data_IF_823799112789
#
_entry.id   IF_823799112789
#
_cell.length_a   1.000
_cell.length_b   1.000
_cell.length_c   1.000
_cell.angle_alpha   90.00
_cell.angle_beta   90.00
_cell.angle_gamma   90.00
#
_symmetry.space_group_name_H-M   'P 1'
#
loop_
_entity.id
_entity.type
_entity.pdbx_description
1 polymer ?
#
# COMPACT_ATOMS: atom_id res chain seq x y z
N UNK A 1 -2.95 -10.56 -6.35
CA UNK A 1 -1.90 -10.21 -5.58
C UNK A 1 -0.53 -10.35 -6.64
N UNK A 2 0.08 -9.21 -6.92
CA UNK A 2 1.47 -9.74 -7.64
C UNK A 2 2.69 -9.99 -6.93
N UNK A 3 3.61 -10.79 -7.25
CA UNK A 3 5.08 -11.12 -5.83
C UNK A 3 4.49 -11.14 -4.18
N UNK A 4 3.22 -11.66 -4.28
CA UNK A 4 2.69 -12.01 -3.13
C UNK A 4 2.47 -10.59 -2.19
N UNK A 5 2.63 -9.19 -3.01
CA UNK A 5 2.30 -7.66 -2.71
C UNK A 5 0.18 -7.68 -3.54
N UNK A 6 -0.18 -7.20 -2.38
CA UNK A 6 -1.90 -6.84 -3.04
C UNK A 6 -1.66 -5.72 -3.99
N UNK A 7 -2.30 -6.17 -5.39
CA UNK A 7 -2.16 -5.38 -6.24
C UNK A 7 -2.11 -3.67 -6.17
N UNK A 8 -3.38 -3.40 -5.33
CA UNK A 8 -3.31 -1.69 -5.52
C UNK A 8 -2.41 -1.05 -4.60
N UNK A 9 -1.58 -1.54 -3.69
CA UNK A 9 -0.64 -1.18 -3.06
C UNK A 9 0.27 -0.86 -4.01
N UNK A 10 0.52 -2.46 -4.83
CA UNK A 10 1.81 -2.30 -6.06
C UNK A 10 1.78 -1.60 -6.94
N UNK A 11 0.72 -1.07 -7.18
CA UNK A 11 0.78 -0.22 -8.96
C UNK A 11 0.77 1.03 -8.17
N UNK A 12 0.11 1.46 -7.11
CA UNK A 12 0.98 2.93 -6.28
C UNK A 12 2.47 2.79 -5.97
N UNK A 13 2.81 1.87 -5.16
CA UNK A 13 4.20 2.05 -5.17
C UNK A 13 5.18 2.21 -6.64
N UNK A 14 4.96 1.48 -7.62
CA UNK A 14 5.56 1.17 -8.66
C UNK A 14 4.99 2.61 -9.42
N UNK A 15 4.12 2.82 -9.37
CA UNK A 15 3.71 4.03 -10.12
C UNK A 15 3.87 5.53 -9.69
N UNK A 16 4.32 5.11 -8.76
CA UNK A 16 4.82 6.98 -7.81
C UNK A 16 6.15 6.89 -7.94
N UNK A 17 7.00 5.62 -8.01
CA UNK A 17 8.46 6.13 -7.87
C UNK A 17 8.88 6.12 -9.87
N UNK A 18 7.98 5.30 -10.53
CA UNK A 18 8.02 5.65 -11.94
C UNK A 18 8.33 7.24 -12.44
N UNK A 19 6.97 8.03 -11.52
CA UNK A 19 6.99 9.38 -11.82
C UNK A 19 8.17 10.54 -11.23
N UNK A 20 8.64 10.12 -9.98
CA UNK A 20 9.37 10.58 -9.32
C UNK A 20 10.53 10.08 -9.73
N UNK A 21 11.27 9.23 -10.58
CA UNK A 21 12.44 8.89 -11.26
C UNK A 21 12.68 9.69 -12.66
N UNK A 22 11.42 10.12 -13.12
CA UNK A 22 11.25 10.85 -14.35
C UNK A 22 11.42 12.25 -14.22
N UNK A 23 10.84 12.69 -13.25
CA UNK A 23 10.97 14.05 -12.37
C UNK A 23 12.28 14.30 -12.38
N UNK A 24 12.48 13.72 -11.59
CA UNK A 24 14.09 13.90 -10.91
C UNK A 24 15.21 13.25 -12.08
N UNK A 25 15.08 12.78 -12.88
CA UNK A 25 15.78 12.38 -14.08
C UNK A 25 15.86 14.14 -14.87
N UNK A 26 14.69 14.96 -15.13
CA UNK A 26 14.52 15.87 -15.56
C UNK A 26 15.15 16.94 -15.13
N UNK A 27 14.64 17.13 -13.32
CA UNK A 27 14.58 18.16 -12.87
C UNK A 27 16.24 18.32 -11.83
N UNK A 28 17.00 17.20 -11.95
CA UNK A 28 17.75 16.71 -10.86
C UNK A 28 18.71 16.40 -11.42
N UNK A 29 18.93 15.17 -11.77
CA UNK A 29 20.22 14.33 -12.35
C UNK A 29 20.19 12.85 -12.56
N UNK A 30 20.40 12.48 -13.45
CA UNK A 30 19.90 10.81 -14.10
C UNK A 30 20.67 10.14 -12.49
N UNK A 31 21.71 10.34 -11.67
CA UNK A 31 22.07 9.74 -10.58
C UNK A 31 20.74 9.58 -10.00
N UNK A 32 20.25 10.58 -9.34
CA UNK A 32 19.00 10.65 -8.68
C UNK A 32 17.77 9.67 -9.11
N UNK A 33 17.38 9.60 -10.26
CA UNK A 33 16.35 8.60 -10.95
C UNK A 33 17.15 7.21 -10.78
N UNK A 34 18.45 6.80 -11.22
CA UNK A 34 18.83 5.56 -10.76
C UNK A 34 18.92 5.46 -9.23
N UNK A 35 19.20 6.15 -8.13
CA UNK A 35 19.14 5.79 -6.99
C UNK A 35 17.27 5.65 -6.34
N UNK A 36 16.33 6.12 -6.76
CA UNK A 36 15.19 6.08 -7.12
C UNK A 36 14.58 4.40 -7.37
N UNK A 37 15.06 3.87 -8.39
CA UNK A 37 14.69 2.63 -8.85
C UNK A 37 15.69 2.11 -8.21
N UNK A 38 16.60 1.92 -7.12
CA UNK A 38 17.26 0.83 -6.38
C UNK A 38 17.19 0.81 -5.40
N UNK A 39 16.34 1.91 -4.63
CA UNK A 39 14.94 2.23 -3.62
C UNK A 39 13.26 1.45 -3.62
N UNK A 40 13.54 1.46 -4.92
CA UNK A 40 12.03 0.73 -5.63
C UNK A 40 12.41 -0.55 -5.50
N UNK A 41 13.04 -1.18 -5.88
CA UNK A 41 14.32 -2.66 -5.81
C UNK A 41 14.16 -3.16 -4.51
N UNK A 42 14.73 -2.46 -3.63
CA UNK A 42 14.73 -2.36 -2.38
C UNK A 42 13.01 -2.86 -1.44
N UNK A 43 12.34 -1.58 -1.87
CA UNK A 43 11.09 -1.86 -1.46
C UNK A 43 10.34 -2.86 -1.77
N UNK A 44 10.42 -3.28 -2.53
CA UNK A 44 9.71 -4.96 -3.26
C UNK A 44 10.10 -5.68 -2.66
N UNK A 45 11.70 -6.20 -2.08
CA UNK A 45 12.60 -7.01 -1.27
C UNK A 45 11.53 -7.46 -0.53
N UNK A 46 11.50 -6.12 0.58
CA UNK A 46 11.30 -6.08 1.89
C UNK A 46 10.20 -6.22 1.75
N UNK A 47 8.87 -5.68 1.16
CA UNK A 47 8.07 -5.82 0.81
C UNK A 47 7.29 -7.56 0.85
N UNK A 48 8.44 -8.16 0.13
CA UNK A 48 8.09 -9.66 -0.20
C UNK A 48 8.29 -10.49 0.75
N UNK A 49 9.67 -10.21 1.35
CA UNK A 49 9.99 -10.80 2.83
C UNK A 49 9.14 -10.73 3.82
N UNK A 50 8.65 -9.38 4.05
CA UNK A 50 7.23 -8.93 5.27
C UNK A 50 6.60 -9.80 4.60
N UNK A 51 5.62 -10.92 3.34
CA UNK A 51 4.79 -11.94 3.47
C UNK A 51 5.00 -13.01 3.07
N UNK A 52 6.26 -13.39 3.32
CA UNK A 52 6.89 -14.77 3.49
C UNK A 52 6.45 -15.64 3.83
N UNK A 53 6.11 -15.21 5.42
CA UNK A 53 5.49 -16.20 6.57
C UNK A 53 3.94 -16.53 5.80
N UNK A 54 3.23 -15.32 5.88
CA UNK A 54 1.92 -15.18 5.34
C UNK A 54 1.13 -14.31 4.27
N UNK A 55 0.83 -14.79 3.17
CA UNK A 55 0.65 -14.14 1.73
C UNK A 55 -0.54 -13.18 1.99
N UNK A 56 -0.95 -13.57 2.84
CA UNK A 56 -2.75 -12.84 3.32
C UNK A 56 -2.18 -11.41 3.91
N UNK A 57 -1.04 -11.22 4.97
CA UNK A 57 -0.65 -10.42 5.95
C UNK A 57 -0.57 -9.29 5.34
N UNK A 58 0.01 -8.77 4.25
CA UNK A 58 -0.12 -7.57 3.58
C UNK A 58 -1.60 -7.45 3.48
N UNK A 59 -2.31 -8.23 3.05
CA UNK A 59 -3.69 -7.23 2.25
C UNK A 59 -4.57 -7.25 3.64
N UNK A 60 -3.97 -7.99 4.80
CA UNK A 60 -4.72 -7.67 6.10
C UNK A 60 -4.43 -6.48 6.61
N UNK A 61 -3.02 -5.89 6.32
CA UNK A 61 -2.72 -4.62 6.85
C UNK A 61 -3.56 -3.40 6.22
N UNK A 62 -3.28 -3.72 4.24
CA UNK A 62 -3.67 -3.07 3.73
C UNK A 62 -5.58 -2.55 3.93
N UNK A 63 -6.16 -3.59 4.44
CA UNK A 63 -7.41 -3.57 4.33
C UNK A 63 -7.83 -2.72 6.09
N UNK A 64 -6.93 -2.46 7.04
CA UNK A 64 -6.67 -2.18 8.08
C UNK A 64 -6.72 -1.04 8.42
N UNK A 65 -5.63 -0.56 7.42
CA UNK A 65 -5.63 0.95 6.90
C UNK A 65 -6.12 1.56 6.07
N UNK A 66 -6.75 1.16 5.13
CA UNK A 66 -7.96 1.64 4.40
C UNK A 66 -9.30 1.68 5.19
N UNK A 67 -9.47 1.55 6.41
CA UNK A 67 -10.72 1.04 6.87
C UNK A 67 -10.50 2.12 8.37
N UNK A 68 -9.65 2.41 8.42
CA UNK A 68 -9.08 3.17 9.67
C UNK A 68 -9.75 4.58 9.86
N UNK A 69 -10.25 5.34 8.87
CA UNK A 69 -10.70 6.25 9.03
C UNK A 69 -12.87 6.34 9.19
N UNK A 70 -12.72 5.08 9.12
CA UNK A 70 -14.34 4.54 9.37
C UNK A 70 -14.57 3.57 10.92
N UNK A 71 -13.47 3.32 11.53
CA UNK A 71 -13.17 3.04 12.70
C UNK A 71 -14.18 3.92 13.74
N UNK A 72 -15.37 4.25 13.90
CA UNK A 72 -15.95 5.33 15.08
C UNK A 72 -16.20 4.33 16.15
N UNK A 73 -16.37 3.21 16.56
CA UNK A 73 -16.70 2.60 17.37
C UNK A 73 -15.60 1.60 18.23
N UNK A 74 -14.10 2.03 17.74
CA UNK A 74 -13.40 1.54 18.05
C UNK A 74 -12.86 1.94 19.96
N UNK A 75 -13.12 2.89 20.03
CA UNK A 75 -13.38 3.59 21.70
C UNK A 75 -13.87 2.89 22.43
N UNK A 76 -14.94 2.35 22.64
CA UNK A 76 -16.41 1.51 22.87
C UNK A 76 -15.83 0.30 23.03
N UNK A 77 -15.68 -0.40 22.40
CA UNK A 77 -15.42 -1.72 21.76
C UNK A 77 -14.59 -2.52 22.15
N UNK A 78 -13.52 -1.93 21.82
CA UNK A 78 -11.78 -2.37 21.60
C UNK A 78 -11.83 -3.27 20.80
N UNK A 79 -12.22 -3.50 19.35
CA UNK A 79 -12.43 -4.50 18.65
C UNK A 79 -12.60 -4.09 16.99
N UNK A 80 -12.49 -4.56 16.86
CA UNK A 80 -12.29 -4.22 15.13
C UNK A 80 -13.45 -5.11 14.54
N UNK A 81 -14.76 -4.43 14.64
CA UNK A 81 -16.19 -5.39 14.22
C UNK A 81 -16.29 -4.49 13.17
N UNK A 82 -16.08 -5.12 11.71
CA UNK A 82 -16.57 -4.31 10.83
C UNK A 82 -18.01 -4.82 10.39
N UNK A 83 -19.35 -3.93 10.90
CA UNK A 83 -20.50 -4.32 10.21
C UNK A 83 -20.50 -4.49 9.32
N UNK A 84 -21.56 -5.26 8.87
CA UNK A 84 -21.82 -5.14 7.15
C UNK A 84 -22.59 -3.78 6.84
N UNK A 85 -21.73 -3.41 5.42
CA UNK A 85 -21.54 -1.96 5.15
C UNK A 85 -23.15 -1.65 4.64
N UNK A 86 -24.33 -1.48 5.29
CA UNK A 86 -26.06 -1.25 4.91
C UNK A 86 -25.75 -0.05 3.89
N UNK A 87 -25.70 -0.79 2.57
CA UNK A 87 -26.24 0.57 1.37
C UNK A 87 -27.19 1.25 1.72
N UNK A 88 -27.55 2.12 2.53
CA UNK A 88 -28.93 3.05 2.40
C UNK A 88 -28.99 3.07 1.03
N UNK A 89 -29.92 2.53 -0.16
CA UNK A 89 -30.68 3.21 -0.38
C UNK A 89 -30.83 4.69 -0.42
N UNK A 90 -30.14 5.83 -0.89
CA UNK A 90 -30.26 6.96 -1.26
C UNK A 90 -31.93 6.71 -2.10
N UNK A 91 -32.99 7.23 -1.59
CA UNK A 91 -34.31 7.78 -2.62
C UNK A 91 -33.70 9.42 -3.19
#
# INVERSE_FOLDING_TARGET
MMFGIPIVPFILIVGTHILVALWSFVLVSGFVSVAVFVLLAFIIVVLRQVNADDNFKLAQAFMYFRDIGYRTNKQYWGTHSIGPVTYKKRK
#
